data_IF_410553017417
#
_entry.id   IF_410553017417
#
_cell.length_a   1.000
_cell.length_b   1.000
_cell.length_c   1.000
_cell.angle_alpha   90.00
_cell.angle_beta   90.00
_cell.angle_gamma   90.00
#
_symmetry.space_group_name_H-M   'P 1'
#
loop_
_entity.id
_entity.type
_entity.pdbx_description
1 polymer ?
#
# COMPACT_ATOMS: atom_id res chain seq x y z
N UNK A 1 18.48 37.94 -50.89
CA UNK A 1 18.43 38.11 -49.10
C UNK A 1 19.07 37.38 -48.71
N UNK A 2 18.79 36.14 -48.50
CA UNK A 2 19.27 34.98 -47.66
C UNK A 2 20.94 35.01 -47.38
N UNK A 3 21.57 35.44 -48.30
CA UNK A 3 23.21 34.78 -48.40
C UNK A 3 23.68 36.58 -47.81
N UNK A 4 22.79 37.47 -48.09
CA UNK A 4 23.07 38.81 -47.35
C UNK A 4 22.89 38.99 -45.85
N UNK A 5 21.85 38.23 -45.61
CA UNK A 5 21.73 38.23 -44.02
C UNK A 5 22.62 36.98 -43.01
N UNK A 6 22.55 36.08 -43.98
CA UNK A 6 23.93 35.34 -43.49
C UNK A 6 25.71 35.38 -43.32
N UNK A 7 25.80 36.52 -44.41
CA UNK A 7 27.16 37.20 -44.30
C UNK A 7 27.13 38.01 -43.33
N UNK A 8 26.23 38.90 -42.95
CA UNK A 8 26.03 39.88 -42.11
C UNK A 8 26.13 38.86 -40.75
N UNK A 9 25.09 38.23 -40.76
CA UNK A 9 25.36 37.19 -39.29
C UNK A 9 26.81 36.69 -38.79
N UNK A 10 27.33 35.98 -39.97
CA UNK A 10 28.83 35.98 -39.87
C UNK A 10 30.29 37.04 -39.24
N UNK A 11 29.90 38.18 -40.17
CA UNK A 11 30.34 39.33 -40.03
C UNK A 11 30.17 39.68 -38.54
N UNK A 12 28.87 39.96 -38.08
CA UNK A 12 28.89 40.43 -36.85
C UNK A 12 29.16 39.35 -35.36
N UNK A 13 28.91 38.37 -35.84
CA UNK A 13 30.39 37.47 -34.79
C UNK A 13 31.93 37.22 -34.74
N UNK A 14 32.38 37.77 -36.13
CA UNK A 14 33.44 38.17 -36.10
C UNK A 14 33.77 39.16 -35.27
N UNK A 15 32.99 40.38 -35.57
CA UNK A 15 32.92 41.50 -34.72
C UNK A 15 32.98 41.51 -33.47
N UNK A 16 32.26 40.99 -32.69
CA UNK A 16 31.63 40.65 -31.34
C UNK A 16 32.93 39.78 -30.94
N UNK A 17 33.62 38.55 -31.20
CA UNK A 17 34.65 38.23 -30.93
C UNK A 17 35.87 38.94 -31.06
N UNK A 18 36.09 40.06 -31.66
CA UNK A 18 36.88 40.70 -31.56
C UNK A 18 36.47 42.03 -30.52
N UNK A 19 35.67 42.57 -30.46
CA UNK A 19 35.17 43.50 -29.02
C UNK A 19 34.87 42.66 -27.79
N UNK A 20 35.31 41.49 -27.58
CA UNK A 20 35.34 40.57 -26.65
C UNK A 20 36.51 40.28 -25.81
N UNK A 21 37.49 39.82 -27.36
CA UNK A 21 39.10 40.37 -27.11
C UNK A 21 39.82 41.41 -26.69
N UNK A 22 38.62 42.85 -26.45
CA UNK A 22 39.12 44.08 -26.41
C UNK A 22 38.81 44.07 -24.72
N UNK A 23 38.07 43.17 -24.50
CA UNK A 23 37.19 43.32 -23.13
C UNK A 23 35.86 44.22 -23.34
N UNK A 24 35.03 44.30 -23.77
CA UNK A 24 33.82 44.95 -24.09
C UNK A 24 33.18 44.68 -24.21
N UNK A 25 32.47 43.78 -22.96
CA UNK A 25 31.53 42.50 -22.63
C UNK A 25 30.30 43.08 -23.68
N UNK A 26 30.24 44.62 -22.71
CA UNK A 26 28.39 45.34 -23.81
C UNK A 26 28.55 45.08 -25.40
N UNK A 27 29.43 46.02 -25.58
CA UNK A 27 29.33 45.71 -27.31
C UNK A 27 29.23 44.45 -28.01
N UNK A 28 30.69 43.20 -27.67
CA UNK A 28 30.26 41.75 -27.75
C UNK A 28 28.81 41.13 -27.83
N UNK A 29 28.24 41.12 -26.69
CA UNK A 29 27.03 41.10 -26.10
C UNK A 29 26.31 41.52 -27.16
N UNK A 30 26.08 42.23 -27.53
CA UNK A 30 25.10 43.41 -28.15
C UNK A 30 24.58 42.93 -29.95
N UNK A 31 26.41 42.67 -30.01
CA UNK A 31 26.60 42.58 -31.53
C UNK A 31 26.31 40.72 -31.60
N UNK A 32 27.16 39.76 -30.65
CA UNK A 32 26.36 38.24 -30.48
C UNK A 32 24.55 38.55 -30.60
N UNK A 33 24.19 38.57 -29.90
CA UNK A 33 22.80 39.05 -30.16
C UNK A 33 22.06 39.22 -31.37
N UNK A 34 22.74 40.37 -31.88
CA UNK A 34 22.26 40.88 -33.25
C UNK A 34 22.62 40.09 -34.43
N UNK A 35 23.52 38.90 -34.30
CA UNK A 35 24.10 38.10 -35.01
C UNK A 35 23.42 36.38 -35.35
N UNK A 36 22.83 36.22 -33.64
CA UNK A 36 21.72 35.24 -33.32
C UNK A 36 20.30 35.86 -33.93
N UNK A 37 19.91 37.06 -33.97
CA UNK A 37 18.61 37.39 -34.70
C UNK A 37 18.90 37.21 -36.31
N UNK A 38 19.49 37.72 -36.93
CA UNK A 38 20.07 37.36 -37.97
C UNK A 38 20.26 35.64 -38.32
N UNK A 39 20.74 35.42 -37.84
CA UNK A 39 20.74 33.48 -38.16
C UNK A 39 19.20 33.11 -37.84
N UNK A 40 18.51 33.64 -36.81
CA UNK A 40 17.17 32.96 -36.52
C UNK A 40 16.00 33.56 -37.98
N UNK A 41 16.33 34.55 -38.06
CA UNK A 41 15.56 35.28 -39.17
C UNK A 41 16.09 34.29 -40.64
N UNK A 42 17.15 33.57 -40.50
CA UNK A 42 17.55 33.41 -42.01
C UNK A 42 17.03 31.53 -41.32
N UNK A 43 16.55 31.30 -40.60
CA UNK A 43 16.27 29.67 -39.87
C UNK A 43 14.75 29.47 -39.84
N UNK A 44 13.97 31.02 -40.29
CA UNK A 44 12.84 30.89 -39.92
C UNK A 44 11.74 30.62 -40.78
N UNK A 45 12.36 30.76 -42.15
CA UNK A 45 12.03 29.90 -43.06
C UNK A 45 11.81 28.85 -44.01
N UNK A 46 12.77 28.12 -42.85
CA UNK A 46 12.98 27.04 -43.59
C UNK A 46 11.48 26.31 -41.89
N UNK A 47 11.26 27.02 -41.18
CA UNK A 47 10.36 26.34 -40.16
C UNK A 47 9.00 26.43 -41.12
N UNK A 48 8.87 27.23 -42.14
CA UNK A 48 7.73 27.97 -42.56
C UNK A 48 8.01 26.65 -43.77
N UNK A 49 8.72 25.56 -44.43
CA UNK A 49 8.47 24.57 -45.21
C UNK A 49 8.36 23.77 -44.49
N UNK A 50 8.76 22.99 -43.22
CA UNK A 50 8.57 22.29 -42.17
C UNK A 50 7.63 22.15 -42.01
N UNK A 51 6.10 23.50 -42.07
CA UNK A 51 4.79 23.20 -42.03
C UNK A 51 4.06 22.20 -42.48
N UNK A 52 4.63 21.43 -43.68
CA UNK A 52 3.90 21.04 -45.02
C UNK A 52 3.49 19.51 -44.94
N UNK A 53 4.69 18.88 -44.55
CA UNK A 53 4.69 17.54 -44.74
C UNK A 53 4.66 16.45 -43.57
N UNK A 54 3.77 15.30 -43.45
CA UNK A 54 3.44 14.42 -42.00
C UNK A 54 4.73 14.00 -41.27
N UNK A 55 6.02 14.48 -41.33
CA UNK A 55 6.87 14.41 -40.55
C UNK A 55 6.63 15.20 -39.13
N UNK A 56 5.67 15.73 -39.07
CA UNK A 56 5.54 16.92 -37.57
C UNK A 56 4.53 16.08 -37.09
N UNK A 57 3.91 15.14 -37.90
CA UNK A 57 2.69 14.68 -37.11
C UNK A 57 3.25 13.03 -36.92
N UNK A 58 4.45 12.52 -37.17
CA UNK A 58 5.36 11.54 -37.48
C UNK A 58 6.15 11.67 -35.84
N UNK A 59 6.46 12.71 -36.02
CA UNK A 59 7.60 13.50 -34.68
C UNK A 59 6.61 13.64 -33.65
N UNK A 60 5.24 13.60 -33.51
CA UNK A 60 4.10 14.07 -32.44
C UNK A 60 4.17 12.50 -32.13
N UNK A 61 3.25 11.69 -32.53
CA UNK A 61 3.53 10.43 -32.55
C UNK A 61 4.43 9.92 -31.99
N UNK A 62 5.69 9.88 -32.28
CA UNK A 62 6.81 8.79 -31.56
C UNK A 62 6.79 9.36 -30.25
N UNK A 63 6.91 10.83 -30.46
CA UNK A 63 6.95 11.28 -28.82
C UNK A 63 5.58 11.15 -28.00
N UNK A 64 4.73 10.91 -28.69
CA UNK A 64 3.78 10.42 -28.15
C UNK A 64 4.03 9.04 -27.39
N UNK A 65 4.05 8.05 -28.13
CA UNK A 65 4.71 6.79 -28.30
C UNK A 65 5.64 6.32 -27.06
N UNK A 66 6.81 7.40 -27.45
CA UNK A 66 7.76 7.65 -26.22
C UNK A 66 7.01 7.99 -24.48
N UNK A 67 6.71 8.96 -24.71
CA UNK A 67 5.77 9.11 -23.49
C UNK A 67 4.93 8.10 -22.98
N UNK A 68 3.83 7.50 -23.57
CA UNK A 68 3.40 6.08 -23.21
C UNK A 68 3.72 4.99 -22.87
N UNK A 69 5.25 4.68 -23.60
CA UNK A 69 6.23 3.76 -23.43
C UNK A 69 6.78 4.44 -21.60
N UNK A 70 7.05 5.37 -21.66
CA UNK A 70 7.47 5.32 -20.06
C UNK A 70 6.42 5.87 -19.18
N UNK A 71 5.21 6.51 -19.20
CA UNK A 71 3.88 5.92 -18.75
C UNK A 71 3.80 4.39 -17.93
N UNK A 72 3.87 3.47 -19.53
CA UNK A 72 3.52 2.35 -19.30
C UNK A 72 4.60 1.85 -17.82
N UNK A 73 5.92 2.07 -18.32
CA UNK A 73 6.90 1.42 -17.52
C UNK A 73 7.09 2.25 -15.96
N UNK A 74 6.49 3.30 -15.91
CA UNK A 74 6.27 3.86 -14.64
C UNK A 74 5.09 3.33 -13.93
N UNK A 75 3.88 2.89 -14.54
CA UNK A 75 2.81 2.34 -13.67
C UNK A 75 3.52 0.87 -13.61
N UNK A 76 4.02 -0.07 -14.18
CA UNK A 76 4.91 -1.10 -14.02
C UNK A 76 5.96 -1.12 -12.86
N UNK A 77 6.51 -0.35 -12.55
CA UNK A 77 7.52 -0.13 -11.26
C UNK A 77 6.68 0.20 -9.89
N UNK A 78 5.39 1.05 -10.31
CA UNK A 78 4.50 1.79 -9.36
C UNK A 78 3.88 -0.07 -8.46
N UNK A 79 3.59 -0.81 -9.11
CA UNK A 79 3.05 -2.05 -8.61
C UNK A 79 4.09 -2.84 -7.54
N UNK A 80 5.05 -2.93 -7.84
CA UNK A 80 5.94 -3.60 -6.63
C UNK A 80 5.83 -3.09 -5.52
N UNK A 81 6.00 -1.49 -5.55
CA UNK A 81 6.39 -0.19 -4.41
C UNK A 81 4.78 -0.43 -3.67
N UNK A 82 3.80 -0.17 -4.49
CA UNK A 82 2.58 -0.78 -3.93
C UNK A 82 2.38 -1.60 -2.60
N UNK A 83 2.87 -2.90 -3.56
CA UNK A 83 3.01 -4.05 -2.57
C UNK A 83 3.50 -3.68 -1.52
N UNK A 84 4.81 -3.34 -1.57
CA UNK A 84 5.76 -2.72 -0.38
C UNK A 84 5.02 -2.28 0.38
N UNK A 85 4.68 -0.90 0.19
CA UNK A 85 3.95 0.34 1.12
C UNK A 85 2.60 -0.41 1.65
N UNK A 86 2.01 -1.16 1.11
CA UNK A 86 0.96 -1.94 1.92
C UNK A 86 1.16 -3.01 2.94
N UNK A 87 2.62 -3.82 2.59
CA UNK A 87 3.09 -4.52 3.73
C UNK A 87 3.82 -3.69 4.65
N UNK A 88 4.30 -2.99 4.27
CA UNK A 88 4.82 -1.69 5.33
C UNK A 88 3.73 -0.95 6.38
N UNK A 89 2.75 -0.64 5.79
CA UNK A 89 1.61 -0.24 6.63
C UNK A 89 0.94 -1.32 7.50
N UNK A 90 0.10 -2.65 6.59
CA UNK A 90 -0.23 -3.69 7.45
C UNK A 90 0.81 -3.75 9.03
N UNK A 91 1.90 -3.97 8.19
CA UNK A 91 3.15 -4.09 9.83
C UNK A 91 3.44 -3.07 10.59
N UNK A 92 3.16 -2.12 10.44
CA UNK A 92 3.10 -0.45 11.18
C UNK A 92 2.43 -1.00 12.32
N UNK A 93 3.09 -0.74 13.57
CA UNK A 93 2.47 -1.58 15.08
C UNK A 93 2.85 -3.27 15.28
N UNK A 94 3.53 -3.74 14.45
CA UNK A 94 3.61 -5.21 15.32
C UNK A 94 5.24 -5.47 15.37
N UNK A 95 6.20 -4.19 14.39
CA UNK A 95 7.65 -4.09 14.95
C UNK A 95 7.65 -3.28 15.30
N UNK A 96 7.50 -2.66 16.81
CA UNK A 96 8.11 -1.72 17.10
C UNK A 96 7.47 -0.05 16.90
N UNK A 97 6.03 -0.05 15.97
CA UNK A 97 5.55 1.25 15.70
C UNK A 97 4.12 1.51 16.82
N UNK A 98 4.07 2.91 16.55
CA UNK A 98 2.95 3.40 17.29
C UNK A 98 1.66 4.13 16.63
N UNK A 99 1.75 3.85 15.42
CA UNK A 99 0.73 4.14 14.36
C UNK A 99 -0.90 3.39 14.86
N UNK A 100 -1.99 4.96 14.88
CA UNK A 100 -3.21 3.95 15.38
C UNK A 100 -3.57 3.47 14.24
N UNK A 101 -5.08 3.12 14.69
CA UNK A 101 -5.68 1.87 13.77
C UNK A 101 -6.02 2.99 12.25
N UNK A 102 -7.04 3.96 12.76
CA UNK A 102 -7.28 5.41 11.99
C UNK A 102 -6.52 5.49 11.08
N UNK A 103 -4.84 6.19 11.71
CA UNK A 103 -3.88 6.40 10.44
C UNK A 103 -3.61 5.70 9.67
N UNK A 104 -3.45 3.95 9.58
CA UNK A 104 -3.01 3.29 9.23
C UNK A 104 -4.22 3.45 7.97
N UNK A 105 -5.18 3.21 8.42
CA UNK A 105 -6.54 2.71 7.44
C UNK A 105 -6.47 4.64 6.39
N UNK A 106 -6.37 5.68 7.04
CA UNK A 106 -6.19 6.77 6.33
C UNK A 106 -5.06 6.57 5.48
N UNK A 107 -4.03 6.55 5.80
CA UNK A 107 -2.37 6.04 5.06
C UNK A 107 -3.06 4.90 3.86
N UNK A 108 -3.48 3.96 4.06
CA UNK A 108 -3.83 2.56 2.98
C UNK A 108 -4.76 3.16 1.73
N UNK A 109 -5.56 4.34 2.39
CA UNK A 109 -6.75 4.83 0.98
C UNK A 109 -5.96 6.06 0.23
N UNK A 110 -4.91 6.93 1.03
CA UNK A 110 -4.24 7.74 0.52
C UNK A 110 -3.50 6.92 -0.80
N UNK A 111 -2.74 5.95 -0.29
CA UNK A 111 -1.83 4.57 -0.92
C UNK A 111 -2.58 4.50 -2.44
N UNK A 112 -4.43 4.06 -2.58
CA UNK A 112 -4.95 3.75 -2.96
C UNK A 112 -5.26 4.71 -3.94
N UNK A 113 -5.89 5.48 -3.59
CA UNK A 113 -5.99 6.90 -4.45
C UNK A 113 -4.90 7.45 -5.37
N UNK A 114 -3.45 7.27 -4.52
CA UNK A 114 -2.48 7.62 -5.56
C UNK A 114 -2.31 7.13 -6.87
N UNK A 115 -2.42 5.49 -6.28
CA UNK A 115 -2.13 5.17 -7.40
C UNK A 115 -3.32 4.16 -8.21
N UNK A 116 -4.43 4.98 -8.09
CA UNK A 116 -5.51 4.88 -9.15
C UNK A 116 -4.92 6.48 -9.90
N UNK A 117 -4.62 7.20 -9.13
CA UNK A 117 -4.21 8.52 -10.14
C UNK A 117 -3.52 8.07 -10.82
N UNK A 118 -2.14 7.42 -10.60
CA UNK A 118 -1.22 6.83 -11.66
C UNK A 118 -2.01 5.74 -12.78
N UNK A 119 -3.38 5.47 -12.81
CA UNK A 119 -4.01 4.46 -13.42
C UNK A 119 -3.88 3.30 -13.19
N UNK A 120 -3.34 2.92 -11.93
CA UNK A 120 -2.99 1.38 -11.67
C UNK A 120 -4.50 0.70 -11.68
N UNK A 121 -4.49 -0.68 -12.17
CA UNK A 121 -6.14 -0.91 -11.92
C UNK A 121 -6.40 -1.21 -10.62
N UNK A 122 -7.77 -1.04 -10.56
CA UNK A 122 -8.51 -1.50 -9.00
C UNK A 122 -8.10 -2.76 -8.61
N UNK A 123 -8.02 -4.11 -9.43
CA UNK A 123 -7.60 -5.54 -9.60
C UNK A 123 -5.78 -5.78 -8.65
N UNK A 124 -5.08 -4.97 -9.31
CA UNK A 124 -4.16 -4.79 -9.10
C UNK A 124 -3.51 -4.39 -7.76
N UNK A 125 -4.47 -3.41 -7.52
CA UNK A 125 -4.13 -2.64 -6.03
C UNK A 125 -4.57 -3.60 -4.64
N UNK A 126 -5.98 -4.45 -5.48
CA UNK A 126 -6.58 -5.52 -4.26
C UNK A 126 -5.53 -6.71 -4.38
N UNK A 127 -4.79 -6.53 -5.79
CA UNK A 127 -3.90 -8.40 -5.40
C UNK A 127 -2.76 -7.50 -4.57
N UNK A 128 -2.44 -6.42 -4.65
CA UNK A 128 -0.86 -5.90 -4.07
C UNK A 128 -1.51 -5.65 -2.11
N UNK A 129 -2.81 -5.78 -1.88
CA UNK A 129 -3.18 -5.95 -0.17
C UNK A 129 -3.39 -7.07 0.47
N UNK A 130 -2.77 -7.75 -0.28
CA UNK A 130 -2.77 -9.71 0.45
C UNK A 130 -2.24 -9.61 1.87
N UNK A 131 -0.87 -8.60 2.08
CA UNK A 131 -0.28 -8.29 3.40
C UNK A 131 -1.46 -7.94 4.22
N UNK A 132 -1.98 -6.65 4.07
CA UNK A 132 -3.40 -5.77 5.00
C UNK A 132 -4.31 -6.29 5.02
N UNK A 133 -4.95 -7.83 4.18
CA UNK A 133 -5.84 -8.28 4.55
C UNK A 133 -5.72 -9.24 5.52
N UNK A 134 -4.64 -10.44 5.41
CA UNK A 134 -4.21 -11.14 5.98
C UNK A 134 -3.86 -10.62 7.53
N UNK A 135 -3.16 -9.65 7.68
CA UNK A 135 -3.28 -8.84 8.92
C UNK A 135 -4.74 -8.37 9.92
N UNK A 136 -5.21 -7.93 8.98
CA UNK A 136 -6.62 -7.50 9.53
C UNK A 136 -7.41 -8.64 9.83
N UNK A 137 -7.71 -9.97 9.29
CA UNK A 137 -8.31 -11.37 9.52
C UNK A 137 -7.26 -11.74 11.18
N UNK A 138 -6.36 -11.55 11.24
CA UNK A 138 -5.42 -11.62 12.25
C UNK A 138 -5.75 -10.56 13.50
N UNK A 139 -6.17 -9.27 13.43
CA UNK A 139 -6.16 -8.80 14.20
C UNK A 139 -7.84 -8.49 14.65
N UNK A 140 -8.79 -8.99 14.01
CA UNK A 140 -10.14 -9.54 13.83
C UNK A 140 -10.23 -10.79 14.60
N UNK A 141 -9.61 -12.01 14.65
CA UNK A 141 -9.89 -13.54 14.78
C UNK A 141 -9.23 -13.44 16.68
N UNK A 142 -8.59 -12.44 17.23
CA UNK A 142 -8.32 -11.85 18.57
C UNK A 142 -9.53 -12.07 19.16
N UNK A 143 -10.37 -10.97 19.29
CA UNK A 143 -11.53 -10.94 20.05
C UNK A 143 -12.50 -12.52 19.96
N UNK A 144 -12.33 -12.72 18.83
CA UNK A 144 -13.15 -14.39 18.78
C UNK A 144 -12.34 -15.38 19.48
N UNK A 145 -11.20 -15.45 19.76
CA UNK A 145 -10.53 -15.90 20.37
C UNK A 145 -10.25 -16.33 22.05
N UNK A 146 -9.85 -15.21 22.08
CA UNK A 146 -9.37 -14.44 23.56
C UNK A 146 -10.37 -15.37 24.26
N UNK A 147 -11.88 -14.63 24.30
CA UNK A 147 -12.83 -15.47 25.39
C UNK A 147 -12.31 -17.27 25.58
N UNK A 148 -11.99 -17.83 24.49
CA UNK A 148 -11.77 -19.44 24.51
C UNK A 148 -10.45 -19.48 25.37
N UNK A 149 -9.52 -18.81 25.13
CA UNK A 149 -8.04 -18.79 25.88
C UNK A 149 -8.65 -18.20 27.59
N UNK A 150 -9.32 -17.76 27.43
CA UNK A 150 -9.36 -16.64 29.17
C UNK A 150 -10.42 -18.03 29.48
N UNK A 151 -10.91 -18.45 29.02
CA UNK A 151 -11.99 -19.85 29.74
C UNK A 151 -10.77 -21.06 30.05
N UNK A 152 -10.08 -21.68 29.04
CA UNK A 152 -9.27 -22.43 29.11
C UNK A 152 -8.55 -22.28 30.17
N UNK A 153 -7.76 -21.17 30.31
CA UNK A 153 -6.85 -20.74 31.29
C UNK A 153 -7.69 -20.81 32.31
N UNK A 154 -8.96 -20.21 33.15
CA UNK A 154 -9.53 -20.22 34.07
C UNK A 154 -9.65 -21.57 34.69
N UNK A 155 -9.58 -22.58 33.44
CA UNK A 155 -10.23 -24.03 33.69
C UNK A 155 -8.92 -24.53 34.40
N UNK A 156 -7.48 -24.30 33.92
CA UNK A 156 -6.37 -25.04 33.71
C UNK A 156 -5.99 -24.26 35.18
N UNK A 157 -6.26 -23.42 35.81
CA UNK A 157 -6.04 -22.39 37.10
C UNK A 157 -6.62 -23.39 38.34
N UNK A 158 -7.85 -23.40 38.04
CA UNK A 158 -8.95 -24.63 39.03
C UNK A 158 -8.37 -25.71 39.03
N UNK A 159 -7.91 -26.90 38.48
CA UNK A 159 -7.41 -28.38 38.05
C UNK A 159 -5.69 -27.97 38.57
N UNK A 160 -4.88 -27.20 38.64
CA UNK A 160 -3.93 -26.89 39.32
C UNK A 160 -4.32 -26.80 41.07
N UNK A 161 -5.00 -26.13 41.12
CA UNK A 161 -5.49 -26.13 42.53
C UNK A 161 -6.18 -26.38 43.21
N UNK A 162 -6.49 -27.79 42.81
CA UNK A 162 -7.43 -28.91 43.09
C UNK A 162 -5.82 -29.88 43.24
N UNK A 163 -4.85 -30.32 42.85
CA UNK A 163 -3.81 -30.87 43.31
C UNK A 163 -2.42 -30.81 43.21
N UNK A 164 -2.71 -29.01 43.39
CA UNK A 164 -1.50 -28.80 44.98
C UNK A 164 -0.16 -28.22 43.85
N UNK A 165 0.09 -27.56 43.73
CA UNK A 165 1.55 -26.84 43.07
C UNK A 165 2.82 -27.67 42.19
N UNK A 166 2.57 -29.09 43.24
CA UNK A 166 3.84 -29.84 42.79
C UNK A 166 3.39 -31.22 42.03
N UNK A 167 2.12 -31.43 41.86
CA UNK A 167 1.78 -32.20 41.17
C UNK A 167 1.18 -31.85 39.74
N UNK A 168 1.96 -32.17 38.50
CA UNK A 168 1.72 -31.87 37.03
C UNK A 168 0.54 -32.14 36.44
N UNK A 169 0.61 -33.46 37.01
CA UNK A 169 0.08 -34.92 35.95
C UNK A 169 -1.38 -35.78 36.44
N UNK A 170 -2.12 -34.75 36.19
CA UNK A 170 -3.85 -35.19 36.78
C UNK A 170 -4.77 -35.46 35.19
N UNK A 171 -5.51 -35.95 35.54
CA UNK A 171 -6.30 -36.15 33.92
C UNK A 171 -7.00 -35.04 33.90
N UNK A 172 -7.03 -33.77 34.77
CA UNK A 172 -8.15 -32.52 34.95
C UNK A 172 -7.02 -31.86 33.93
N UNK A 173 -5.79 -31.72 34.35
CA UNK A 173 -4.77 -31.21 33.73
C UNK A 173 -4.56 -31.70 32.58
N UNK A 174 -4.22 -32.73 31.91
CA UNK A 174 -4.43 -33.45 30.96
C UNK A 174 -5.07 -32.74 29.57
N UNK A 175 -6.54 -32.89 30.50
CA UNK A 175 -7.51 -32.50 29.28
C UNK A 175 -8.01 -31.18 29.37
N UNK A 176 -7.04 -30.24 30.39
CA UNK A 176 -7.17 -28.78 30.26
C UNK A 176 -5.69 -27.95 29.49
N UNK A 177 -4.93 -29.13 28.95
CA UNK A 177 -3.63 -29.00 27.74
C UNK A 177 -4.28 -29.38 26.83
N UNK A 178 -5.10 -30.43 26.72
CA UNK A 178 -5.61 -30.71 25.54
C UNK A 178 -6.72 -29.90 24.97
N UNK A 179 -7.36 -28.98 25.44
CA UNK A 179 -8.33 -27.72 24.83
C UNK A 179 -7.05 -26.48 24.86
N UNK A 180 -6.52 -26.47 25.99
CA UNK A 180 -4.92 -25.08 25.26
C UNK A 180 -4.73 -25.50 23.95
N UNK A 181 -4.52 -26.24 23.63
CA UNK A 181 -3.62 -27.19 22.39
C UNK A 181 -4.82 -26.78 21.08
N UNK A 182 -6.05 -27.13 21.58
CA UNK A 182 -7.11 -26.91 20.67
C UNK A 182 -7.31 -25.54 20.37
N UNK A 183 -7.37 -24.83 21.02
CA UNK A 183 -7.39 -22.89 20.92
C UNK A 183 -6.11 -22.45 20.16
N UNK A 184 -5.20 -23.12 20.60
CA UNK A 184 -3.75 -23.17 19.89
C UNK A 184 -4.03 -23.25 18.37
N UNK A 185 -4.35 -24.18 17.79
CA UNK A 185 -4.76 -24.89 16.74
C UNK A 185 -5.69 -23.79 16.02
N UNK A 186 -6.44 -23.07 16.60
CA UNK A 186 -7.58 -22.71 16.52
C UNK A 186 -6.81 -21.13 15.81
N UNK A 187 -5.91 -20.45 16.65
CA UNK A 187 -5.41 -19.29 16.46
C UNK A 187 -4.22 -19.81 15.34
N UNK A 188 -3.69 -21.08 15.37
CA UNK A 188 -2.72 -21.11 13.72
C UNK A 188 -3.94 -20.82 12.35
N UNK A 189 -5.21 -20.88 12.55
CA UNK A 189 -6.22 -20.97 11.62
C UNK A 189 -6.66 -19.38 11.56
N UNK A 190 -6.02 -18.26 12.07
CA UNK A 190 -6.92 -16.87 11.98
C UNK A 190 -6.83 -16.43 11.12
N UNK A 191 -6.66 -16.77 9.49
CA UNK A 191 -7.26 -16.56 8.25
C UNK A 191 -8.25 -17.23 7.51
N UNK A 192 -8.50 -18.44 8.20
CA UNK A 192 -9.31 -19.09 8.09
C UNK A 192 -10.71 -18.87 7.93
N UNK A 193 -11.66 -18.75 6.84
CA UNK A 193 -13.32 -18.28 6.61
C UNK A 193 -13.96 -18.85 7.41
N UNK A 194 -13.87 -20.41 7.89
CA UNK A 194 -14.58 -21.16 8.94
C UNK A 194 -14.33 -20.93 10.25
N UNK A 195 -13.64 -20.49 10.90
CA UNK A 195 -13.14 -20.17 11.92
C UNK A 195 -14.29 -19.95 13.52
N UNK A 196 -15.12 -18.87 12.67
CA UNK A 196 -16.08 -19.00 13.24
C UNK A 196 -16.66 -19.93 13.63
N UNK A 197 -17.14 -21.19 12.82
CA UNK A 197 -17.87 -22.61 12.94
C UNK A 197 -17.22 -23.01 13.98
N UNK A 198 -15.53 -23.32 13.53
CA UNK A 198 -14.79 -23.95 14.21
C UNK A 198 -14.82 -23.85 15.86
N UNK A 199 -14.79 -22.22 15.94
CA UNK A 199 -14.95 -21.39 17.33
C UNK A 199 -16.21 -22.14 18.18
N UNK A 200 -17.68 -21.99 17.35
CA UNK A 200 -18.95 -22.69 18.01
C UNK A 200 -18.50 -24.42 18.10
N UNK A 201 -18.08 -24.89 17.16
CA UNK A 201 -17.73 -26.50 17.99
C UNK A 201 -17.02 -26.69 18.75
N UNK A 202 -16.18 -25.92 19.22
CA UNK A 202 -15.45 -25.72 20.54
C UNK A 202 -15.97 -25.45 21.37
N UNK A 203 -16.58 -24.58 21.69
CA UNK A 203 -17.67 -23.96 22.73
C UNK A 203 -18.65 -25.24 22.75
N UNK A 204 -19.42 -25.95 21.52
CA UNK A 204 -20.01 -26.50 21.51
C UNK A 204 -19.38 -27.96 22.62
N UNK A 205 -18.37 -28.36 22.33
CA UNK A 205 -17.56 -29.87 22.63
C UNK A 205 -17.10 -29.45 24.05
N UNK A 206 -16.48 -28.75 24.36
CA UNK A 206 -15.83 -27.90 25.73
C UNK A 206 -16.57 -28.76 26.77
N UNK A 207 -16.37 -29.54 27.16
CA UNK A 207 -16.72 -30.46 28.16
C UNK A 207 -16.65 -29.88 29.45
N UNK A 208 -15.85 -28.82 30.16
CA UNK A 208 -15.40 -28.24 30.93
C UNK A 208 -16.26 -26.45 30.83
N UNK A 209 -17.20 -26.27 30.21
CA UNK A 209 -17.76 -25.52 30.19
C UNK A 209 -19.55 -26.05 30.70
N UNK A 210 -19.93 -25.79 31.46
CA UNK A 210 -21.08 -25.76 31.48
C UNK A 210 -22.31 -24.90 30.70
N UNK A 211 -22.98 -25.37 30.70
CA UNK A 211 -24.40 -24.34 30.09
C UNK A 211 -24.70 -22.53 29.92
N UNK A 212 -24.46 -22.45 31.07
CA UNK A 212 -24.38 -21.25 31.52
C UNK A 212 -22.94 -20.53 30.86
N UNK A 213 -21.64 -20.46 31.19
CA UNK A 213 -20.56 -20.66 30.43
C UNK A 213 -20.41 -20.75 28.67
N UNK A 214 -21.14 -21.91 28.40
CA UNK A 214 -21.06 -22.11 27.15
C UNK A 214 -22.13 -20.10 26.22
N UNK A 215 -22.97 -20.27 26.96
CA UNK A 215 -23.90 -19.43 26.83
C UNK A 215 -23.12 -17.60 26.77
N UNK A 216 -22.10 -17.51 28.11
CA UNK A 216 -21.89 -16.46 28.20
C UNK A 216 -20.54 -16.16 27.03
N UNK A 217 -19.58 -17.32 26.65
CA UNK A 217 -18.76 -17.41 25.94
C UNK A 217 -19.16 -16.75 24.31
N UNK A 218 -20.56 -17.26 23.97
CA UNK A 218 -20.82 -16.89 22.42
C UNK A 218 -21.61 -15.73 22.49
N UNK A 219 -21.99 -15.17 23.66
CA UNK A 219 -22.37 -13.46 23.85
C UNK A 219 -21.20 -12.52 23.51
N UNK A 220 -19.94 -13.03 23.98
CA UNK A 220 -18.99 -12.44 23.70
C UNK A 220 -18.06 -13.13 22.18
N UNK A 221 -18.68 -13.09 21.52
CA UNK A 221 -17.99 -14.18 20.97
C UNK A 221 -18.61 -13.77 19.16
N UNK A 222 -19.83 -13.34 19.47
CA UNK A 222 -20.70 -13.00 18.33
C UNK A 222 -20.78 -12.38 17.87
N UNK A 223 -20.56 -10.74 18.02
CA UNK A 223 -20.14 -9.39 17.35
C UNK A 223 -18.96 -9.78 16.68
N UNK A 224 -17.98 -10.03 17.37
CA UNK A 224 -16.47 -10.41 16.76
C UNK A 224 -16.48 -11.25 15.67
N UNK A 225 -17.28 -12.01 16.05
CA UNK A 225 -17.55 -13.22 14.93
C UNK A 225 -18.16 -12.97 13.23
N UNK A 226 -19.66 -11.83 13.35
CA UNK A 226 -19.96 -11.37 12.79
C UNK A 226 -18.94 -10.43 11.70
N UNK A 227 -18.09 -9.28 12.64
CA UNK A 227 -17.41 -8.80 12.05
C UNK A 227 -16.40 -9.54 10.97
N UNK A 228 -16.10 -10.38 11.66
CA UNK A 228 -15.05 -11.01 10.69
C UNK A 228 -15.41 -11.89 9.31
N UNK A 229 -16.49 -12.89 9.86
CA UNK A 229 -17.37 -12.90 8.93
C UNK A 229 -17.55 -12.10 7.79
N UNK A 230 -17.76 -10.78 8.00
CA UNK A 230 -18.15 -9.81 7.35
C UNK A 230 -16.74 -9.51 6.22
N UNK A 231 -15.94 -9.54 7.03
CA UNK A 231 -14.35 -9.20 6.69
C UNK A 231 -13.99 -9.93 5.10
N UNK A 232 -13.98 -11.62 5.87
CA UNK A 232 -13.85 -12.84 4.90
C UNK A 232 -14.66 -12.18 3.17
N UNK A 233 -15.77 -12.01 3.48
CA UNK A 233 -16.47 -11.92 1.91
C UNK A 233 -16.31 -10.85 1.65
N UNK A 234 -16.45 -9.41 2.43
CA UNK A 234 -16.08 -7.83 1.35
C UNK A 234 -14.75 -7.47 1.76
N UNK A 235 -13.99 -7.95 2.47
CA UNK A 235 -12.61 -7.21 2.70
C UNK A 235 -12.49 -6.03 2.75
N UNK A 236 -13.73 -5.60 4.22
CA UNK A 236 -14.04 -4.41 4.31
C UNK A 236 -14.99 -4.50 5.81
N UNK A 237 -14.48 -3.77 6.66
CA UNK A 237 -15.25 -3.61 8.15
C UNK A 237 -16.72 -3.98 7.85
N UNK A 238 -17.19 -4.21 9.05
CA UNK A 238 -18.80 -4.11 9.18
C UNK A 238 -18.56 -2.81 10.00
N UNK A 239 -18.19 -2.46 11.34
CA UNK A 239 -17.71 -0.96 12.03
C UNK A 239 -16.38 -0.91 12.06
N UNK A 240 -15.84 0.69 10.86
CA UNK A 240 -14.81 1.23 11.04
C UNK A 240 -14.70 1.35 12.31
N UNK A 241 -15.27 2.42 12.86
CA UNK A 241 -15.21 2.86 13.99
C UNK A 241 -15.05 2.55 15.49
N UNK A 242 -15.92 1.55 15.49
CA UNK A 242 -15.23 -0.15 16.40
C UNK A 242 -14.47 -0.32 16.28
N UNK A 243 -13.77 -0.90 15.22
CA UNK A 243 -12.55 -1.34 14.54
C UNK A 243 -10.94 0.00 15.30
N UNK A 244 -11.41 1.09 14.87
CA UNK A 244 -10.64 1.76 15.22
C UNK A 244 -10.48 2.35 16.57
N UNK A 245 -11.55 2.38 17.29
CA UNK A 245 -11.76 2.37 18.88
C UNK A 245 -10.34 1.10 19.45
N UNK A 246 -10.25 0.03 19.03
CA UNK A 246 -9.66 -1.07 19.92
C UNK A 246 -7.91 -1.00 19.08
N UNK A 247 -7.36 0.16 18.87
CA UNK A 247 -6.00 0.09 19.01
C UNK A 247 -5.21 1.28 17.85
#
# INVERSE_FOLDING_TARGET
>A
MHVVLFLSALLLLAVGSYLAFLANVAGASATYGAAVFCLIFVFLRDFKSFKGFGLEAELLERKIEEADKTLYQLRAITVPIAEMLFSNVARANRIGGQMPRRQRHELMERIQSELRTCGVRPEQIEKAKVDWHRFNLIDLSRPVLNPLEVAVEAFMGRELQKVGASEHTSPGIELAEAYREKVRGLRGRSSDPSLPNLVEEFINSASFLDDDAKRHVREEVEGPARELRHYHTHRDFLDREKWFANG
#
